data_IF_694274063010
#
_entry.id   IF_694274063010
#
_cell.length_a   1.000
_cell.length_b   1.000
_cell.length_c   1.000
_cell.angle_alpha   90.00
_cell.angle_beta   90.00
_cell.angle_gamma   90.00
#
_symmetry.space_group_name_H-M   'P 1'
#
loop_
_entity.id
_entity.type
_entity.pdbx_description
1 polymer ?
#
# COMPACT_ATOMS: atom_id res chain seq x y z
N UNK A 1 -1.23 13.29 -54.04
CA UNK A 1 -0.69 12.11 -52.89
C UNK A 1 -0.65 12.77 -51.34
N UNK A 2 -1.57 12.52 -50.09
CA UNK A 2 -1.58 13.64 -48.97
C UNK A 2 -0.93 12.41 -48.24
N UNK A 3 0.20 13.29 -47.14
CA UNK A 3 1.15 12.64 -46.34
C UNK A 3 0.47 13.24 -44.87
N UNK A 4 -0.51 11.53 -44.59
CA UNK A 4 -0.76 11.99 -43.17
C UNK A 4 0.27 11.95 -42.27
N UNK A 5 0.59 12.66 -41.01
CA UNK A 5 1.31 12.62 -39.78
C UNK A 5 0.70 11.28 -39.25
N UNK A 6 2.35 10.44 -39.75
CA UNK A 6 1.85 9.53 -38.27
C UNK A 6 2.13 9.84 -37.00
N UNK A 7 1.42 9.00 -36.34
CA UNK A 7 1.55 9.62 -34.35
C UNK A 7 3.25 9.08 -34.18
N UNK A 8 3.83 10.21 -34.02
CA UNK A 8 5.54 10.14 -33.48
C UNK A 8 5.54 9.31 -32.22
N UNK A 9 6.77 9.01 -31.53
CA UNK A 9 6.81 8.01 -30.90
C UNK A 9 6.43 8.36 -29.20
N UNK A 10 6.38 9.42 -29.03
CA UNK A 10 5.48 10.22 -28.08
C UNK A 10 3.91 9.45 -27.73
N UNK A 11 3.01 8.51 -28.40
CA UNK A 11 1.93 8.07 -28.70
C UNK A 11 2.05 6.60 -27.86
N UNK A 12 3.38 6.13 -27.97
CA UNK A 12 3.27 4.87 -27.63
C UNK A 12 3.80 4.55 -25.72
N UNK A 13 3.98 5.81 -25.14
CA UNK A 13 3.54 5.83 -23.49
C UNK A 13 2.49 5.39 -23.06
N UNK A 14 1.87 3.97 -22.86
CA UNK A 14 0.93 3.50 -22.20
C UNK A 14 0.78 4.34 -21.16
N UNK A 15 0.49 5.13 -20.76
CA UNK A 15 0.43 5.67 -19.54
C UNK A 15 -0.88 4.88 -18.88
N UNK A 16 -1.12 4.51 -17.84
CA UNK A 16 -1.85 3.66 -17.16
C UNK A 16 -2.99 4.29 -17.04
N UNK A 17 -4.51 4.05 -17.64
CA UNK A 17 -5.09 4.73 -18.29
C UNK A 17 -6.03 4.78 -17.07
N UNK A 18 -6.21 4.21 -15.97
CA UNK A 18 -6.79 4.63 -14.67
C UNK A 18 -6.06 5.69 -13.93
N UNK A 19 -4.90 6.33 -14.09
CA UNK A 19 -4.45 7.41 -13.80
C UNK A 19 -5.10 9.02 -14.96
N UNK A 20 -5.47 8.45 -15.95
CA UNK A 20 -6.28 9.49 -17.07
C UNK A 20 -7.34 9.62 -16.52
N UNK A 21 -8.77 9.36 -15.58
CA UNK A 21 -9.78 9.18 -15.56
C UNK A 21 -9.93 10.79 -14.20
N UNK A 22 -8.96 11.02 -13.25
CA UNK A 22 -8.77 12.00 -12.52
C UNK A 22 -7.71 12.87 -13.05
N UNK A 23 -6.57 12.57 -14.00
CA UNK A 23 -5.75 13.39 -13.51
C UNK A 23 -4.63 13.47 -12.48
N UNK A 24 -5.18 12.92 -11.38
CA UNK A 24 -4.45 13.36 -9.56
C UNK A 24 -2.96 13.22 -9.93
N UNK A 25 -1.96 13.62 -9.37
CA UNK A 25 -1.30 12.91 -9.10
C UNK A 25 -0.76 12.46 -7.83
N UNK A 26 -1.82 11.42 -8.06
CA UNK A 26 -2.30 10.31 -6.89
C UNK A 26 -1.99 8.64 -6.91
N UNK A 27 -1.22 7.61 -6.47
CA UNK A 27 -1.18 6.89 -7.04
C UNK A 27 -1.60 5.54 -5.39
N UNK A 28 -2.27 4.54 -5.59
CA UNK A 28 -2.34 3.74 -4.60
C UNK A 28 -1.88 2.20 -5.15
N UNK A 29 -1.69 2.06 -3.44
CA UNK A 29 -0.32 0.43 -3.61
C UNK A 29 -1.80 -0.26 -2.26
N UNK A 30 -1.91 -1.55 -2.47
CA UNK A 30 -2.89 -2.15 -2.03
C UNK A 30 -1.77 -3.67 -1.18
N UNK A 31 -1.51 -3.73 0.31
CA UNK A 31 -0.97 -4.95 0.27
C UNK A 31 -1.62 -6.38 0.07
N UNK A 32 -1.42 -7.11 -0.24
CA UNK A 32 -1.62 -8.69 0.04
C UNK A 32 -2.41 -8.70 1.76
N UNK A 33 -3.17 -10.08 1.48
CA UNK A 33 -3.86 -10.37 2.96
C UNK A 33 -3.13 -10.83 3.81
N UNK A 34 -2.72 -9.81 5.06
CA UNK A 34 -2.18 -10.36 6.51
C UNK A 34 -3.17 -10.85 6.96
N UNK A 35 -2.77 -11.90 7.92
CA UNK A 35 -3.42 -13.05 8.74
C UNK A 35 -2.75 -13.14 10.08
N UNK A 36 -3.54 -13.05 11.78
CA UNK A 36 -3.41 -12.79 12.89
C UNK A 36 -3.56 -14.35 13.30
N UNK A 37 -2.25 -14.79 14.05
CA UNK A 37 -3.21 -15.47 14.82
C UNK A 37 -3.39 -15.06 16.20
N UNK A 38 -4.58 -15.44 16.93
CA UNK A 38 -4.91 -15.13 18.31
C UNK A 38 -5.75 -13.67 18.36
N UNK A 39 -6.42 -13.04 19.50
CA UNK A 39 -7.48 -12.02 19.42
C UNK A 39 -6.14 -11.06 19.33
N UNK A 40 -6.96 -9.52 18.75
CA UNK A 40 -5.82 -8.62 18.82
C UNK A 40 -7.01 -7.27 19.08
N UNK A 41 -6.80 -6.35 19.76
CA UNK A 41 -7.51 -5.25 19.86
C UNK A 41 -7.22 -3.56 19.28
N UNK A 42 -5.85 -4.27 18.90
CA UNK A 42 -5.02 -2.71 18.17
C UNK A 42 -3.95 -3.17 17.67
N UNK A 43 -3.99 -2.35 16.70
CA UNK A 43 -2.34 -2.58 15.93
C UNK A 43 -1.75 -0.90 15.51
N UNK A 44 -0.38 -1.03 15.49
CA UNK A 44 0.46 -0.19 15.40
C UNK A 44 1.15 -0.65 13.60
N UNK A 45 1.26 0.55 13.05
CA UNK A 45 1.93 0.84 11.90
C UNK A 45 3.25 1.63 11.68
N UNK A 46 4.39 1.04 11.41
CA UNK A 46 5.43 1.53 11.55
C UNK A 46 5.65 1.78 10.12
N UNK A 47 5.95 2.94 9.40
CA UNK A 47 6.47 3.42 8.02
C UNK A 47 7.96 3.94 7.89
N UNK A 48 8.31 3.41 7.08
CA UNK A 48 10.03 3.77 6.74
C UNK A 48 9.80 4.13 4.91
N UNK A 49 10.09 5.53 4.81
CA UNK A 49 9.98 6.42 3.32
C UNK A 49 10.40 7.28 2.92
N UNK A 50 10.88 7.46 2.36
CA UNK A 50 11.70 9.03 1.78
C UNK A 50 10.41 9.58 1.25
N UNK A 51 9.82 10.75 1.88
CA UNK A 51 8.71 11.94 1.41
C UNK A 51 9.26 13.40 1.22
N UNK A 52 9.59 13.38 -0.29
CA UNK A 52 10.32 14.62 -0.77
C UNK A 52 9.10 16.07 -0.47
N UNK A 53 9.49 16.92 -0.34
CA UNK A 53 8.85 18.22 -0.39
C UNK A 53 7.48 18.36 -1.64
N UNK A 54 6.73 18.35 -0.93
CA UNK A 54 5.65 18.68 -2.40
C UNK A 54 4.99 17.14 -2.24
N UNK A 55 5.45 16.17 -1.74
CA UNK A 55 5.04 14.83 -1.84
C UNK A 55 4.78 14.27 -0.47
N UNK A 56 3.72 12.82 -0.78
CA UNK A 56 2.20 13.05 0.26
C UNK A 56 2.72 11.59 0.19
N UNK A 57 2.33 10.71 1.89
CA UNK A 57 2.13 9.24 2.17
C UNK A 57 1.17 9.28 2.98
N UNK A 58 -0.17 8.55 3.02
CA UNK A 58 -1.09 7.85 3.93
C UNK A 58 -1.35 6.32 4.00
N UNK A 59 -1.49 6.17 4.97
CA UNK A 59 -1.68 4.55 5.26
C UNK A 59 -2.91 4.71 5.51
N UNK A 60 -4.34 3.94 5.14
CA UNK A 60 -5.18 3.49 5.09
C UNK A 60 -5.29 1.57 6.48
N UNK A 61 -5.84 1.16 6.41
CA UNK A 61 -6.30 -0.51 6.89
C UNK A 61 -7.63 -0.85 6.18
N UNK A 62 -7.53 -1.91 6.49
CA UNK A 62 -9.29 -2.51 6.22
C UNK A 62 -9.24 -3.83 7.22
N UNK A 63 -9.30 -4.10 8.14
CA UNK A 63 -9.40 -5.58 8.72
C UNK A 63 -11.22 -6.29 8.77
N UNK A 64 -11.24 -7.58 8.74
CA UNK A 64 -12.29 -8.44 8.06
C UNK A 64 -12.36 -9.88 9.38
N UNK A 65 -13.14 -10.37 9.22
CA UNK A 65 -12.88 -11.68 10.28
C UNK A 65 -12.88 -13.04 9.17
N UNK A 66 -12.95 -12.82 7.93
CA UNK A 66 -12.72 -13.66 6.90
C UNK A 66 -11.68 -13.11 5.52
N UNK A 67 -11.38 -13.42 4.84
CA UNK A 67 -10.48 -13.03 3.70
C UNK A 67 -11.46 -12.51 2.38
N UNK A 68 -12.63 -13.46 2.33
CA UNK A 68 -13.38 -13.16 1.64
C UNK A 68 -14.45 -11.58 2.10
N UNK A 69 -14.78 -11.24 3.28
CA UNK A 69 -15.21 -10.24 3.44
C UNK A 69 -14.71 -8.40 3.52
N UNK A 70 -12.99 -8.77 3.01
CA UNK A 70 -12.33 -7.56 3.24
C UNK A 70 -12.73 -6.74 2.15
N UNK A 71 -13.37 -7.43 1.18
CA UNK A 71 -13.15 -6.50 -0.57
C UNK A 71 -14.23 -5.17 0.05
N UNK A 72 -15.24 -6.05 1.13
CA UNK A 72 -16.57 -5.00 1.39
C UNK A 72 -16.57 -3.84 2.81
N UNK A 73 -15.58 -4.59 3.09
CA UNK A 73 -14.71 -3.32 4.43
C UNK A 73 -14.23 -1.83 4.02
N UNK A 74 -14.89 -0.90 4.60
CA UNK A 74 -14.47 0.42 4.66
C UNK A 74 -12.68 0.18 5.10
N UNK A 75 -11.96 1.09 3.86
CA UNK A 75 -11.00 1.88 4.51
C UNK A 75 -10.69 3.11 5.66
N UNK A 76 -9.57 2.29 6.86
CA UNK A 76 -10.14 3.34 7.70
C UNK A 76 -8.12 4.22 7.85
N UNK A 77 -8.44 5.37 7.94
CA UNK A 77 -7.13 5.85 7.82
C UNK A 77 -6.62 5.38 9.10
N UNK A 78 -5.24 5.55 9.25
CA UNK A 78 -4.36 5.09 10.26
C UNK A 78 -3.62 6.47 10.74
N UNK A 79 -4.08 7.29 12.14
CA UNK A 79 -3.90 8.24 12.91
C UNK A 79 -2.82 7.86 13.76
N UNK A 80 -1.72 8.86 13.63
CA UNK A 80 -0.96 9.19 15.18
C UNK A 80 -0.12 7.53 15.06
N UNK A 81 0.29 6.42 14.22
CA UNK A 81 0.18 5.38 13.64
C UNK A 81 -0.07 4.42 13.94
N UNK A 82 -1.48 4.19 14.75
CA UNK A 82 -2.19 3.50 15.60
C UNK A 82 -3.52 3.22 14.55
N UNK A 83 -4.05 2.55 14.96
CA UNK A 83 -5.79 1.77 14.43
C UNK A 83 -6.25 1.10 15.05
N UNK A 84 -7.74 1.14 15.75
CA UNK A 84 -8.15 0.00 16.11
C UNK A 84 -8.88 -1.28 14.99
N UNK A 85 -8.53 -2.48 16.44
CA UNK A 85 -8.95 -3.59 15.47
C UNK A 85 -10.18 -4.20 16.69
N UNK A 86 -11.44 -4.67 15.95
CA UNK A 86 -12.38 -5.14 16.36
C UNK A 86 -11.50 -6.86 16.97
N UNK A 87 -11.89 -7.28 18.32
CA UNK A 87 -11.29 -9.09 18.30
C UNK A 87 -11.71 -9.85 17.25
N UNK A 88 -12.92 -9.63 16.77
CA UNK A 88 -12.86 -10.88 15.87
C UNK A 88 -12.37 -10.72 14.44
N UNK A 89 -11.90 -9.59 14.14
CA UNK A 89 -11.01 -9.16 12.75
C UNK A 89 -9.71 -10.19 12.95
N UNK A 90 -9.60 -11.30 12.28
CA UNK A 90 -8.49 -12.27 11.72
C UNK A 90 -7.72 -12.22 10.43
N UNK A 91 -8.50 -11.35 9.85
CA UNK A 91 -7.49 -10.54 8.50
C UNK A 91 -7.45 -9.62 8.07
N UNK A 92 -6.24 -8.74 7.92
CA UNK A 92 -6.13 -7.25 7.25
C UNK A 92 -5.34 -6.75 5.89
N UNK A 93 -5.60 -5.41 5.51
CA UNK A 93 -4.94 -5.25 4.43
C UNK A 93 -4.70 -3.64 4.95
N UNK A 94 -3.53 -3.35 3.82
CA UNK A 94 -3.28 -1.62 4.19
C UNK A 94 -3.01 -1.24 3.09
N UNK A 95 -3.65 -0.06 2.38
CA UNK A 95 -2.80 0.64 1.31
C UNK A 95 -2.19 1.70 1.84
N UNK A 96 -1.39 2.11 0.77
CA UNK A 96 -0.60 3.27 0.57
C UNK A 96 -1.53 4.11 -0.56
N UNK A 97 -1.07 5.09 -0.28
CA UNK A 97 -1.58 6.63 -0.84
C UNK A 97 -0.64 7.12 -1.02
N UNK A 98 -0.05 7.31 -1.99
CA UNK A 98 1.26 8.53 -3.00
C UNK A 98 0.19 9.77 -2.85
N UNK A 99 1.09 10.83 -3.13
CA UNK A 99 0.75 11.33 -3.47
C UNK A 99 1.60 12.78 -4.28
N UNK A 100 1.55 13.80 -5.36
CA UNK A 100 2.68 14.46 -5.42
C UNK A 100 1.69 15.80 -5.67
N UNK A 101 2.20 17.09 -5.31
CA UNK A 101 2.09 18.90 -5.91
C UNK A 101 2.26 19.49 -7.27
N UNK A 102 3.09 18.72 -8.00
CA UNK A 102 3.16 18.59 -9.31
C UNK A 102 3.78 17.30 -10.11
N UNK A 103 3.51 16.07 -9.65
CA UNK A 103 3.97 14.68 -10.53
C UNK A 103 5.34 14.91 -10.86
N UNK A 104 6.57 15.46 -10.64
CA UNK A 104 7.88 15.48 -10.85
C UNK A 104 8.39 13.90 -9.91
N UNK A 105 7.99 14.26 -8.61
CA UNK A 105 8.44 13.66 -7.39
C UNK A 105 7.51 12.94 -6.36
N UNK A 106 7.56 12.06 -6.31
CA UNK A 106 6.69 10.71 -5.30
C UNK A 106 7.75 10.13 -4.25
N UNK A 107 6.91 10.39 -3.24
CA UNK A 107 7.52 9.46 -2.21
C UNK A 107 7.66 8.23 -2.41
N UNK A 108 8.96 7.58 -1.90
CA UNK A 108 9.46 5.92 -2.06
C UNK A 108 9.07 5.21 -1.06
N UNK A 109 8.92 4.50 -0.63
CA UNK A 109 7.74 3.68 0.34
C UNK A 109 9.16 2.58 0.26
N UNK A 110 10.05 2.18 1.43
CA UNK A 110 10.95 1.66 1.89
C UNK A 110 10.28 0.10 2.88
N UNK A 111 9.38 0.48 3.51
CA UNK A 111 8.97 -0.49 4.58
C UNK A 111 7.52 0.05 5.10
N UNK A 112 6.74 -1.08 5.34
CA UNK A 112 5.73 -0.91 6.27
C UNK A 112 5.55 -2.31 7.08
N UNK A 113 5.28 -1.92 8.53
CA UNK A 113 5.60 -3.07 9.63
C UNK A 113 4.31 -2.71 10.22
N UNK A 114 3.38 -3.98 10.18
CA UNK A 114 1.88 -4.14 10.57
C UNK A 114 2.40 -4.78 12.07
N UNK A 115 1.75 -4.28 13.10
CA UNK A 115 1.83 -4.84 14.62
C UNK A 115 0.69 -4.97 15.16
N UNK A 116 0.35 -6.12 15.49
CA UNK A 116 -0.98 -6.15 16.64
C UNK A 116 -0.23 -5.86 17.73
N UNK A 117 -1.12 -5.39 18.86
CA UNK A 117 -0.91 -5.51 20.24
C UNK A 117 -2.07 -6.10 20.68
N UNK A 118 -1.67 -7.62 21.41
CA UNK A 118 -2.19 -8.12 21.86
C UNK A 118 -2.51 -8.23 23.78
N UNK A 119 -3.41 -7.88 24.50
CA UNK A 119 -3.34 -8.43 25.63
C UNK A 119 -3.73 -9.09 26.34
N UNK A 120 -2.80 -9.82 26.14
CA UNK A 120 -2.85 -10.85 27.61
C UNK A 120 -0.67 -11.39 27.69
N UNK A 121 -0.69 -10.99 28.68
CA UNK A 121 1.07 -11.34 28.69
C UNK A 121 1.85 -11.62 27.64
N UNK A 122 2.80 -10.97 27.29
CA UNK A 122 3.83 -10.83 26.62
C UNK A 122 4.14 -11.62 25.53
N UNK A 123 3.59 -11.75 24.73
CA UNK A 123 4.30 -12.60 23.08
C UNK A 123 3.85 -11.41 22.11
N UNK A 124 4.22 -10.43 21.41
CA UNK A 124 4.03 -9.70 20.25
C UNK A 124 4.17 -10.57 19.21
N UNK A 125 3.67 -10.72 18.31
CA UNK A 125 4.10 -11.56 17.18
C UNK A 125 4.48 -10.17 16.19
N UNK A 126 6.12 -10.09 15.73
CA UNK A 126 6.24 -9.59 14.76
C UNK A 126 6.68 -9.95 13.51
N UNK A 127 6.16 -9.11 12.13
CA UNK A 127 6.51 -9.98 10.91
C UNK A 127 7.11 -8.92 10.26
N UNK A 128 8.35 -9.64 9.70
CA UNK A 128 9.04 -8.63 8.66
C UNK A 128 8.96 -9.00 7.45
N UNK A 129 8.85 -8.13 6.47
CA UNK A 129 8.81 -8.55 4.84
C UNK A 129 9.55 -8.73 4.35
N UNK A 130 9.60 -10.82 4.34
CA UNK A 130 10.91 -11.19 3.56
C UNK A 130 10.58 -11.29 1.89
N UNK A 131 9.88 -11.22 1.40
CA UNK A 131 9.50 -11.34 -0.29
C UNK A 131 9.34 -10.45 -1.17
N UNK A 132 10.19 -9.56 -1.31
CA UNK A 132 10.87 -8.74 -2.66
C UNK A 132 12.19 -9.38 -3.13
N UNK A 133 13.31 -10.46 -2.73
CA UNK A 133 14.21 -10.52 -3.47
C UNK A 133 13.96 -11.55 -4.34
N UNK A 134 12.26 -12.14 -4.61
CA UNK A 134 12.35 -13.46 -5.70
C UNK A 134 12.19 -12.88 -7.06
N UNK A 135 12.29 -11.71 -7.34
CA UNK A 135 11.82 -10.90 -8.76
C UNK A 135 13.19 -10.22 -9.52
N UNK A 136 14.42 -10.41 -8.70
CA UNK A 136 15.77 -10.01 -9.72
C UNK A 136 17.10 -10.73 -9.12
N UNK A 137 16.68 -12.37 -10.04
CA UNK A 137 17.71 -13.10 -9.69
C UNK A 137 17.86 -14.30 -10.88
N UNK A 138 17.78 -14.29 -11.92
CA UNK A 138 18.18 -15.11 -13.31
C UNK A 138 17.99 -14.51 -14.15
N UNK A 139 19.22 -14.01 -14.93
CA UNK A 139 19.99 -14.39 -15.32
C UNK A 139 21.46 -13.37 -16.42
N UNK A 140 22.53 -13.88 -15.96
CA UNK A 140 23.55 -14.04 -16.14
C UNK A 140 24.11 -15.25 -16.00
N UNK A 141 24.03 -15.94 -17.10
CA UNK A 141 25.26 -16.84 -17.94
C UNK A 141 25.13 -16.23 -19.41
#
# INVERSE_FOLDING_TARGET
MTRLPTNGTHLMWALDIGNVMDRSYRETFVSRTLEWDGEARRGRVRVEADVPRGGGLSIAVRAAAARKQLASRPWQAVQGRKFTLLPDKRVLQYRATFSSDNGDRYPVLDRVEISSLIRTEDHGQRWCWDDWQRFHGDHVQ
#
